data_IF_837799224729
#
_entry.id   IF_837799224729
#
_cell.length_a   1.000
_cell.length_b   1.000
_cell.length_c   1.000
_cell.angle_alpha   90.00
_cell.angle_beta   90.00
_cell.angle_gamma   90.00
#
_symmetry.space_group_name_H-M   'P 1'
#
loop_
_entity.id
_entity.type
_entity.pdbx_description
1 polymer ?
#
# COMPACT_ATOMS: atom_id res chain seq x y z
N UNK A 1 -6.42 -14.79 12.42
CA UNK A 1 -6.34 -14.40 11.72
C UNK A 1 -6.53 -12.87 11.24
N UNK A 2 -6.73 -12.27 12.25
CA UNK A 2 -6.31 -10.43 12.58
C UNK A 2 -4.66 -9.96 12.57
N UNK A 3 -4.00 -11.13 13.26
CA UNK A 3 -2.48 -10.73 13.59
C UNK A 3 -1.66 -10.88 12.00
N UNK A 4 -2.61 -11.94 11.15
CA UNK A 4 -1.87 -12.25 9.80
C UNK A 4 -2.00 -11.29 9.13
N UNK A 5 -2.96 -11.03 8.86
CA UNK A 5 -3.52 -9.92 8.51
C UNK A 5 -2.93 -8.64 8.32
N UNK A 6 -2.56 -8.09 9.50
CA UNK A 6 -1.70 -7.15 10.25
C UNK A 6 -0.45 -7.36 9.97
N UNK A 7 0.24 -8.23 9.65
CA UNK A 7 1.46 -9.05 9.40
C UNK A 7 1.45 -8.40 7.85
N UNK A 8 0.58 -9.10 7.29
CA UNK A 8 0.64 -8.76 5.70
C UNK A 8 0.52 -7.46 5.58
N UNK A 9 -0.32 -6.68 5.79
CA UNK A 9 -0.63 -5.33 5.56
C UNK A 9 0.13 -4.74 5.91
N UNK A 10 0.95 -5.19 6.83
CA UNK A 10 2.53 -3.77 7.11
C UNK A 10 3.31 -4.54 6.95
N UNK A 11 3.40 -5.67 5.59
CA UNK A 11 4.53 -6.23 4.82
C UNK A 11 4.16 -5.19 3.79
N UNK A 12 2.99 -4.81 3.16
CA UNK A 12 2.65 -4.19 2.19
C UNK A 12 3.08 -2.85 2.12
N UNK A 13 2.23 -2.51 3.21
CA UNK A 13 2.41 -0.72 3.61
C UNK A 13 4.04 -0.79 3.47
N UNK A 14 4.99 -1.48 4.02
CA UNK A 14 6.85 -1.43 3.94
C UNK A 14 7.25 -1.50 2.48
N UNK A 15 6.55 -2.69 1.65
CA UNK A 15 7.24 -2.36 0.11
C UNK A 15 6.41 -1.00 -0.35
N UNK A 16 4.94 -0.47 -0.12
CA UNK A 16 4.85 1.20 -0.56
C UNK A 16 5.60 1.79 -0.41
N UNK A 17 6.02 2.24 0.93
CA UNK A 17 7.06 3.11 2.01
C UNK A 17 8.15 2.99 0.75
N UNK A 18 8.92 2.00 0.69
CA UNK A 18 9.94 1.69 0.22
C UNK A 18 9.82 2.14 -1.83
N UNK A 19 8.94 1.40 -2.30
CA UNK A 19 8.57 1.57 -3.62
C UNK A 19 8.04 2.18 -4.61
N UNK A 20 6.66 2.48 -3.46
CA UNK A 20 6.13 3.81 -4.07
C UNK A 20 6.22 5.15 -3.98
N UNK A 21 4.79 5.84 -4.20
CA UNK A 21 5.00 7.60 -4.38
C UNK A 21 4.05 7.94 -3.40
N UNK A 22 3.36 7.79 -2.71
CA UNK A 22 2.02 7.76 -1.72
C UNK A 22 3.01 8.65 -0.50
N UNK A 23 2.66 9.82 0.05
CA UNK A 23 2.77 10.22 1.13
C UNK A 23 2.20 9.52 2.30
N UNK A 24 2.47 10.23 3.38
CA UNK A 24 2.46 9.51 4.89
C UNK A 24 0.93 9.07 4.77
N UNK A 25 -0.35 10.40 4.84
CA UNK A 25 -1.17 9.54 5.09
C UNK A 25 -2.57 9.11 4.22
N UNK A 26 -1.83 9.11 2.50
CA UNK A 26 -2.07 7.95 1.52
C UNK A 26 -1.78 6.53 1.88
N UNK A 27 -0.73 6.50 2.45
CA UNK A 27 -0.15 4.93 2.76
C UNK A 27 -1.30 4.53 4.54
N UNK A 28 -1.12 5.15 5.04
CA UNK A 28 -2.22 5.14 5.99
C UNK A 28 -3.89 4.81 5.78
N UNK A 29 -4.48 5.43 4.57
CA UNK A 29 -5.57 5.45 4.32
C UNK A 29 -5.78 4.12 3.10
N UNK A 30 -4.57 3.69 2.51
CA UNK A 30 -4.65 2.17 2.03
C UNK A 30 -4.19 1.43 2.97
N UNK A 31 -3.11 1.11 3.85
CA UNK A 31 -3.07 -0.19 4.65
C UNK A 31 -4.87 0.01 5.68
N UNK A 32 -4.97 1.28 5.94
CA UNK A 32 -6.46 0.80 6.74
C UNK A 32 -7.83 -0.12 5.84
N UNK A 33 -8.09 0.44 4.55
CA UNK A 33 -8.79 -0.07 3.46
C UNK A 33 -8.37 -1.39 3.44
N UNK A 34 -6.74 -1.73 3.10
CA UNK A 34 -6.91 -2.91 2.99
C UNK A 34 -7.13 -4.34 3.94
N UNK A 35 -6.81 -3.26 5.08
CA UNK A 35 -7.25 -4.58 5.91
C UNK A 35 -8.41 -4.42 6.47
N UNK A 36 -9.57 -3.87 6.45
CA UNK A 36 -10.87 -4.02 5.99
C UNK A 36 -11.32 -4.65 4.86
N UNK A 37 -11.02 -4.56 3.24
CA UNK A 37 -10.71 -5.58 2.77
C UNK A 37 -10.84 -6.91 2.70
N UNK A 38 -9.26 -7.18 3.50
CA UNK A 38 -9.14 -8.66 3.86
C UNK A 38 -10.13 -9.33 5.25
N UNK A 39 -10.17 -8.59 6.20
CA UNK A 39 -10.79 -8.91 6.99
C UNK A 39 -12.51 -9.51 6.34
N UNK A 40 -12.78 -8.93 5.20
CA UNK A 40 -14.69 -9.07 5.08
C UNK A 40 -14.26 -9.83 4.10
N UNK A 41 -13.32 -10.08 3.15
CA UNK A 41 -13.09 -11.30 2.12
C UNK A 41 -13.07 -12.54 2.65
N UNK A 42 -11.80 -12.35 3.76
CA UNK A 42 -11.49 -14.28 4.64
C UNK A 42 -12.50 -14.23 5.68
N UNK A 43 -13.82 -13.93 6.10
CA UNK A 43 -14.51 -14.34 6.82
C UNK A 43 -15.15 -15.29 7.13
N UNK A 44 -15.30 -15.75 5.55
CA UNK A 44 -15.88 -17.53 5.44
C UNK A 44 -15.15 -18.92 4.52
N UNK A 45 -13.61 -18.12 4.67
CA UNK A 45 -12.95 -18.81 4.15
C UNK A 45 -11.54 -18.77 5.05
N UNK A 46 -11.84 -18.95 6.30
CA UNK A 46 -10.48 -18.83 7.23
C UNK A 46 -10.54 -19.87 8.14
N UNK A 47 -9.84 -21.22 8.05
CA UNK A 47 -10.12 -22.42 8.33
C UNK A 47 -8.45 -22.45 9.04
N UNK A 48 -8.90 -22.28 10.91
CA UNK A 48 -7.33 -22.69 11.77
C UNK A 48 -6.74 -24.38 11.83
N UNK A 49 -7.94 -25.08 11.64
CA UNK A 49 -7.50 -26.25 11.80
C UNK A 49 -7.05 -27.41 10.10
N UNK A 50 -7.30 -26.58 9.65
CA UNK A 50 -6.96 -26.79 7.88
C UNK A 50 -6.11 -25.27 7.06
N UNK A 51 -5.08 -24.68 7.20
CA UNK A 51 -4.66 -23.62 6.81
C UNK A 51 -4.61 -23.49 5.85
N UNK A 52 -4.37 -24.98 4.72
CA UNK A 52 -4.28 -24.88 3.40
C UNK A 52 -5.71 -24.55 2.59
N UNK A 53 -6.87 -25.05 3.28
CA UNK A 53 -8.04 -24.77 2.99
C UNK A 53 -8.68 -23.21 2.76
N UNK A 54 -8.93 -23.15 1.60
CA UNK A 54 -9.22 -21.63 1.16
C UNK A 54 -7.59 -20.58 0.64
N UNK A 55 -6.62 -21.38 0.77
CA UNK A 55 -5.21 -21.10 0.22
C UNK A 55 -5.41 -19.92 -0.65
N UNK A 56 -6.11 -20.32 -1.71
CA UNK A 56 -5.81 -19.57 -3.09
C UNK A 56 -6.66 -18.51 -3.16
N UNK A 57 -7.29 -18.80 -2.37
CA UNK A 57 -8.82 -17.68 -2.59
C UNK A 57 -8.37 -16.09 -1.53
N UNK A 58 -7.40 -17.10 -0.35
CA UNK A 58 -6.75 -15.68 0.56
C UNK A 58 -5.25 -14.83 -0.03
N UNK A 59 -5.06 -15.65 -1.07
CA UNK A 59 -3.78 -15.01 -1.76
C UNK A 59 -4.06 -13.73 -2.58
N UNK A 60 -2.51 -13.35 -2.28
CA UNK A 60 -2.92 -11.84 -2.48
C UNK A 60 -1.94 -12.16 -4.12
N UNK A 61 -2.46 -11.83 -5.25
CA UNK A 61 -1.59 -12.14 -6.67
C UNK A 61 -1.14 -10.47 -8.02
N UNK A 62 -0.09 -10.75 -7.65
CA UNK A 62 0.41 -9.84 -9.01
C UNK A 62 1.08 -10.53 -9.68
N UNK A 63 0.75 -10.73 -11.10
CA UNK A 63 1.61 -11.25 -12.43
C UNK A 63 1.50 -10.49 -13.42
N UNK A 64 1.88 -10.54 -14.79
CA UNK A 64 2.00 -10.22 -15.95
C UNK A 64 0.49 -10.47 -16.42
N UNK A 65 -0.17 -11.60 -16.11
CA UNK A 65 -1.79 -11.83 -16.17
C UNK A 65 -2.62 -11.22 -15.56
N UNK A 66 -1.95 -10.64 -14.33
CA UNK A 66 -3.12 -10.40 -13.33
C UNK A 66 -1.76 -9.13 -12.57
N UNK A 67 -2.24 -8.32 -13.18
CA UNK A 67 -1.52 -7.19 -13.04
C UNK A 67 -1.73 -6.36 -11.63
N UNK A 68 -3.11 -6.38 -11.60
CA UNK A 68 -3.43 -6.01 -10.24
C UNK A 68 -4.74 -7.32 -9.72
N UNK A 69 -4.54 -7.07 -8.10
CA UNK A 69 -5.34 -8.70 -7.03
C UNK A 69 -6.56 -7.33 -7.13
N UNK A 70 -7.63 -8.36 -7.48
CA UNK A 70 -9.16 -7.94 -7.05
C UNK A 70 -9.11 -6.96 -5.40
N UNK A 71 -8.43 -8.10 -4.40
CA UNK A 71 -8.59 -6.93 -3.07
C UNK A 71 -7.59 -5.94 -2.80
N UNK A 72 -6.72 -5.99 -3.20
CA UNK A 72 -5.58 -4.77 -4.16
C UNK A 72 -6.39 -3.71 -4.06
N UNK A 73 -6.58 -3.92 -5.56
CA UNK A 73 -7.65 -2.88 -6.33
C UNK A 73 -8.75 -2.56 -5.14
N UNK A 74 -9.77 -2.87 -4.77
CA UNK A 74 -10.56 -2.35 -4.07
C UNK A 74 -10.27 -1.43 -2.72
N UNK A 75 -9.14 -1.79 -2.46
CA UNK A 75 -8.62 -1.25 -0.91
C UNK A 75 -7.97 -0.11 -1.53
N UNK A 76 -7.47 0.47 -2.70
CA UNK A 76 -7.37 1.63 -3.53
C UNK A 76 -8.00 2.36 -3.91
N UNK A 77 -9.58 2.06 -4.50
CA UNK A 77 -10.36 2.31 -4.52
C UNK A 77 -11.21 3.18 -3.40
N UNK A 78 -10.86 2.40 -2.06
CA UNK A 78 -11.85 2.95 -1.13
C UNK A 78 -10.50 3.75 -0.48
N UNK A 79 -9.52 3.96 -0.65
CA UNK A 79 -8.35 4.96 0.21
C UNK A 79 -7.92 6.49 -1.08
N UNK A 80 -8.28 6.48 -2.60
CA UNK A 80 -8.44 7.07 -3.35
C UNK A 80 -7.13 7.53 -3.76
N UNK A 81 -6.18 6.16 -3.74
CA UNK A 81 -5.13 5.48 -4.25
C UNK A 81 -4.80 4.76 -5.61
N UNK A 82 -4.19 5.53 -6.40
CA UNK A 82 -4.13 4.28 -7.88
C UNK A 82 -2.97 3.19 -7.43
N UNK A 83 -3.17 2.31 -7.77
CA UNK A 83 -2.62 0.92 -7.85
C UNK A 83 -0.80 1.32 -8.27
N UNK A 84 -0.30 1.87 -9.27
CA UNK A 84 0.71 2.13 -9.80
C UNK A 84 1.54 2.90 -8.67
N UNK A 85 0.87 3.61 -7.86
CA UNK A 85 2.16 4.65 -6.82
C UNK A 85 1.83 3.75 -5.44
N UNK A 86 1.65 2.56 -5.69
CA UNK A 86 1.65 1.86 -4.88
C UNK A 86 3.32 1.02 -5.00
N UNK A 87 3.91 0.83 -6.14
CA UNK A 87 4.98 0.66 -6.91
C UNK A 87 5.62 -0.70 -5.93
N UNK A 88 4.65 -1.60 -6.55
CA UNK A 88 5.05 -3.36 -5.45
C UNK A 88 5.25 -3.81 -7.05
N UNK A 89 6.04 -4.95 -6.70
CA UNK A 89 6.64 -5.78 -7.55
C UNK A 89 5.65 -6.32 -9.22
N UNK A 90 6.38 -6.42 -9.79
CA UNK A 90 5.72 -7.13 -11.10
C UNK A 90 4.96 -8.52 -10.86
N UNK A 91 5.68 -9.25 -10.21
CA UNK A 91 5.79 -10.61 -9.25
C UNK A 91 5.88 -10.64 -8.34
N UNK A 92 4.49 -11.00 -7.55
CA UNK A 92 4.33 -10.88 -6.24
C UNK A 92 3.24 -11.80 -6.17
N UNK A 93 3.31 -13.08 -4.98
CA UNK A 93 2.41 -13.88 -4.52
C UNK A 93 2.43 -13.85 -3.11
N UNK A 94 1.40 -13.23 -2.27
CA UNK A 94 1.39 -13.22 -0.32
C UNK A 94 0.45 -14.03 -0.18
N UNK A 95 0.95 -15.17 0.48
CA UNK A 95 -0.42 -16.17 1.25
C UNK A 95 -0.74 -15.21 2.94
N UNK A 96 -1.99 -15.51 3.08
CA UNK A 96 -2.23 -15.31 4.51
C UNK A 96 -2.73 -16.07 4.34
N UNK A 97 -2.43 -17.54 6.10
CA UNK A 97 -2.94 -18.24 6.13
C UNK A 97 -2.85 -18.33 7.64
N UNK A 98 -4.00 -19.10 7.90
CA UNK A 98 -3.62 -19.27 9.74
C UNK A 98 -2.47 -19.77 10.16
N UNK A 99 -1.77 -18.94 10.80
CA UNK A 99 -0.54 -19.36 11.48
C UNK A 99 0.70 -19.09 10.50
N UNK A 100 0.59 -18.55 9.83
CA UNK A 100 1.62 -17.69 8.74
C UNK A 100 1.27 -17.13 7.99
N UNK A 101 2.12 -15.92 7.44
CA UNK A 101 2.62 -14.82 6.23
C UNK A 101 3.91 -15.41 5.84
N UNK A 102 3.66 -15.76 4.26
CA UNK A 102 4.51 -15.86 3.51
C UNK A 102 4.62 -15.48 1.85
N UNK A 103 5.26 -14.87 1.55
CA UNK A 103 5.57 -13.97 0.33
C UNK A 103 6.88 -14.88 -1.17
N UNK A 104 6.53 -14.62 -2.38
CA UNK A 104 7.60 -14.88 -3.06
C UNK A 104 7.14 -13.77 -4.09
N UNK A 105 8.62 -13.56 -4.26
CA UNK A 105 8.66 -12.72 -5.53
C UNK A 105 9.16 -13.64 -6.84
N UNK A 106 8.37 -13.25 -8.35
CA UNK A 106 8.83 -13.77 -9.28
C UNK A 106 7.74 -15.33 -8.70
N UNK A 107 7.47 -16.13 -10.22
CA UNK A 107 6.51 -17.05 -10.48
C UNK A 107 7.97 -18.09 -9.48
N UNK A 108 9.56 -18.57 -10.30
CA UNK A 108 10.02 -19.37 -10.48
C UNK A 108 10.59 -19.16 -8.99
N UNK A 109 10.58 -18.21 -8.23
CA UNK A 109 11.82 -18.14 -6.64
C UNK A 109 10.75 -18.90 -5.74
N UNK A 110 11.48 -19.70 -5.03
CA UNK A 110 10.98 -19.84 -3.29
C UNK A 110 10.75 -19.02 -2.75
N UNK A 111 9.28 -19.45 -1.81
CA UNK A 111 8.92 -18.53 -1.11
C UNK A 111 9.54 -18.62 -0.07
N UNK A 112 9.25 -17.33 0.55
CA UNK A 112 10.11 -17.13 1.87
C UNK A 112 8.74 -16.73 3.57
N UNK A 113 9.57 -16.92 4.14
CA UNK A 113 8.09 -16.92 5.66
C UNK A 113 8.16 -15.19 5.71
N UNK A 114 7.00 -14.59 6.00
CA UNK A 114 7.08 -12.94 6.29
C UNK A 114 6.93 -13.14 7.83
N UNK A 115 6.05 -13.79 8.39
CA UNK A 115 5.81 -14.26 9.61
C UNK A 115 5.40 -15.29 10.34
N UNK A 116 4.96 -16.26 11.15
CA UNK A 116 4.79 -17.11 11.74
C UNK A 116 4.18 -17.01 13.19
N UNK A 117 2.60 -17.00 13.45
CA UNK A 117 1.99 -16.32 14.10
C UNK A 117 1.44 -17.92 15.06
N UNK A 118 1.50 -17.83 16.68
CA UNK A 118 1.11 -18.67 17.31
C UNK A 118 2.21 -19.92 17.09
N UNK A 119 3.83 -19.58 17.17
CA UNK A 119 4.77 -20.61 17.19
C UNK A 119 5.68 -19.89 18.55
N UNK A 120 5.69 -20.60 19.47
CA UNK A 120 6.69 -20.67 20.69
C UNK A 120 7.50 -19.51 20.58
N UNK A 121 8.23 -19.01 19.98
CA UNK A 121 9.28 -18.00 19.70
C UNK A 121 9.29 -16.64 21.27
N UNK A 122 10.02 -17.03 22.19
CA UNK A 122 10.26 -16.40 23.37
C UNK A 122 10.38 -14.78 23.33
N UNK A 123 10.26 -14.00 21.67
CA UNK A 123 10.38 -12.01 21.11
C UNK A 123 9.51 -11.83 20.64
N UNK A 124 8.11 -12.70 20.69
CA UNK A 124 7.03 -12.17 19.69
C UNK A 124 6.12 -11.18 20.59
N UNK A 125 6.00 -11.08 21.91
CA UNK A 125 5.60 -10.37 23.21
C UNK A 125 5.50 -9.22 23.00
N UNK A 126 6.86 -8.00 22.41
CA UNK A 126 6.79 -6.47 22.39
C UNK A 126 5.71 -6.68 21.26
N UNK A 127 6.15 -7.32 20.22
CA UNK A 127 5.11 -6.84 18.91
C UNK A 127 3.76 -7.11 19.20
N UNK A 128 3.17 -8.17 19.68
CA UNK A 128 2.02 -8.55 20.11
C UNK A 128 1.51 -7.50 21.21
N UNK A 129 2.16 -7.16 22.15
CA UNK A 129 1.49 -5.82 23.17
C UNK A 129 1.27 -4.56 22.32
N UNK A 130 2.30 -4.00 21.26
CA UNK A 130 1.69 -2.88 20.66
C UNK A 130 0.74 -2.89 19.67
N UNK A 131 0.40 -4.36 19.42
CA UNK A 131 -0.78 -4.41 18.85
C UNK A 131 -2.03 -4.82 19.75
N UNK A 132 -2.07 -5.13 20.51
CA UNK A 132 -2.80 -5.38 21.82
C UNK A 132 -3.23 -3.87 22.50
N UNK A 133 -2.07 -3.14 22.61
CA UNK A 133 -2.42 -1.90 23.17
C UNK A 133 -3.01 -1.03 21.96
N UNK A 134 -2.68 -0.95 21.14
CA UNK A 134 -3.36 -0.17 19.49
C UNK A 134 -4.62 -0.34 19.25
N UNK A 135 -5.32 -1.85 19.69
CA UNK A 135 -6.35 -2.50 19.79
C UNK A 135 -7.52 -1.51 20.67
N UNK A 136 -6.57 -1.34 22.27
CA UNK A 136 -7.25 -1.41 23.30
C UNK A 136 -7.54 0.11 23.08
N UNK A 137 -6.88 1.08 22.60
CA UNK A 137 -6.66 2.58 22.47
C UNK A 137 -7.75 2.86 21.65
N UNK A 138 -8.16 2.48 20.42
CA UNK A 138 -8.94 2.65 19.25
C UNK A 138 -10.61 1.97 19.51
N UNK A 139 -10.49 1.17 20.73
CA UNK A 139 -11.51 0.81 21.77
C UNK A 139 -12.10 1.97 22.65
N UNK A 140 -11.13 2.59 23.29
CA UNK A 140 -11.57 3.40 23.91
C UNK A 140 -12.06 4.34 23.62
N UNK A 141 -11.50 4.89 22.34
CA UNK A 141 -11.76 6.35 21.25
C UNK A 141 -13.48 5.96 20.65
N UNK A 142 -13.71 5.01 20.51
CA UNK A 142 -15.55 4.77 19.81
C UNK A 142 -15.85 4.40 21.73
N UNK A 143 -15.77 4.30 22.64
CA UNK A 143 -16.73 4.57 24.14
C UNK A 143 -16.41 5.75 24.64
N UNK A 144 -15.87 7.04 23.68
CA UNK A 144 -15.86 8.42 24.75
C UNK A 144 -16.41 8.95 23.37
N UNK A 145 -16.53 8.71 22.61
CA UNK A 145 -17.78 9.24 21.51
C UNK A 145 -19.54 8.91 21.63
N UNK A 146 -19.41 8.14 22.44
CA UNK A 146 -20.95 7.57 23.09
C UNK A 146 -21.78 8.37 24.35
N UNK A 147 -20.92 9.48 24.44
CA UNK A 147 -21.20 9.56 26.03
C UNK A 147 -21.39 11.45 26.23
N UNK A 148 -21.71 11.63 24.99
CA UNK A 148 -21.96 13.47 25.16
C UNK A 148 -23.27 13.47 24.19
N UNK A 149 -24.71 13.36 24.26
CA UNK A 149 -26.07 13.79 24.19
C UNK A 149 -26.84 13.13 25.62
N UNK A 150 -27.19 13.96 26.05
CA UNK A 150 -28.73 15.14 26.12
C UNK A 150 -28.62 15.99 27.00
N UNK A 151 -29.38 17.51 26.67
CA UNK A 151 -30.48 17.65 27.25
C UNK A 151 -30.93 19.22 26.32
N UNK A 152 -31.68 19.19 26.36
CA UNK A 152 -32.71 19.96 25.40
C UNK A 152 -33.23 21.60 25.45
N UNK A 153 -33.74 21.97 24.63
CA UNK A 153 -33.86 23.44 24.11
C UNK A 153 -34.64 24.25 25.23
N UNK A 154 -34.68 25.88 24.78
CA UNK A 154 -36.21 26.45 24.61
C UNK A 154 -35.69 27.96 24.51
N UNK A 155 -36.41 28.62 24.02
CA UNK A 155 -36.43 30.20 23.61
C UNK A 155 -36.67 31.16 24.23
N UNK A 156 -36.49 32.43 23.93
CA UNK A 156 -36.94 33.81 23.42
C UNK A 156 -36.53 35.37 23.76
N UNK A 157 -36.31 35.95 23.40
CA UNK A 157 -36.26 37.31 23.64
C UNK A 157 -35.90 38.52 24.20
N UNK A 158 -35.40 39.22 23.45
CA UNK A 158 -34.86 40.42 23.33
C UNK A 158 -34.35 41.91 24.11
N UNK A 159 -33.41 42.44 23.76
CA UNK A 159 -33.49 43.95 23.92
C UNK A 159 -31.98 44.40 24.52
N UNK A 160 -31.17 45.60 23.87
CA UNK A 160 -31.15 46.86 24.19
C UNK A 160 -29.60 46.76 24.72
N UNK A 161 -28.30 47.25 24.58
CA UNK A 161 -27.81 48.70 24.56
C UNK A 161 -26.27 48.65 24.01
N UNK A 162 -25.64 49.86 23.74
CA UNK A 162 -24.06 49.47 23.23
C UNK A 162 -23.43 49.90 24.65
N UNK A 163 -21.75 49.90 24.43
CA UNK A 163 -20.95 50.79 24.45
C UNK A 163 -19.42 49.79 24.74
N UNK A 164 -18.71 50.44 23.37
CA UNK A 164 -17.12 50.97 23.47
C UNK A 164 -16.67 49.96 23.60
N UNK A 165 -14.97 49.79 22.91
CA UNK A 165 -13.84 50.05 23.09
C UNK A 165 -13.42 49.31 22.11
N UNK A 166 -12.58 50.01 20.95
CA UNK A 166 -11.56 49.75 20.64
C UNK A 166 -10.24 48.72 19.78
N UNK A 167 -9.89 49.39 18.40
CA UNK A 167 -8.69 48.85 17.51
C UNK A 167 -7.77 48.41 18.48
N UNK A 168 -6.98 47.56 18.31
CA UNK A 168 -5.59 47.41 16.89
C UNK A 168 -5.29 46.00 16.85
N UNK A 169 -5.11 45.84 15.36
CA UNK A 169 -4.00 45.83 14.81
C UNK A 169 -2.56 44.71 15.38
N UNK A 170 -2.68 44.04 14.90
CA UNK A 170 -1.21 42.99 14.42
C UNK A 170 -0.54 42.85 15.44
N UNK A 171 0.12 41.82 15.41
CA UNK A 171 1.48 41.24 15.22
C UNK A 171 1.43 39.95 15.06
N UNK A 172 2.38 39.20 14.16
CA UNK A 172 2.99 38.10 14.04
C UNK A 172 3.82 37.86 14.68
N UNK A 173 4.09 37.29 15.93
CA UNK A 173 5.40 36.76 17.00
C UNK A 173 6.57 36.11 16.16
N UNK A 174 7.37 37.03 15.86
CA UNK A 174 8.81 36.65 14.95
C UNK A 174 9.29 35.96 16.31
N UNK A 175 10.10 34.71 16.11
CA UNK A 175 11.13 34.29 16.74
C UNK A 175 12.50 35.05 16.67
N UNK A 176 12.92 35.54 17.83
CA UNK A 176 14.29 36.11 17.76
C UNK A 176 15.16 35.58 17.77
N UNK A 177 15.77 35.92 16.61
CA UNK A 177 17.20 35.59 16.20
C UNK A 177 18.39 36.01 17.07
N UNK A 178 19.07 35.31 17.35
CA UNK A 178 20.32 35.32 18.38
C UNK A 178 21.21 35.11 17.36
N UNK A 179 22.07 35.78 17.19
CA UNK A 179 23.11 36.68 16.57
C UNK A 179 24.18 35.76 17.23
N UNK A 180 24.65 34.59 16.92
CA UNK A 180 26.27 34.02 17.83
C UNK A 180 27.29 34.29 17.02
N UNK A 181 28.19 35.09 17.81
CA UNK A 181 29.23 35.81 17.45
C UNK A 181 30.24 34.47 16.49
N UNK A 182 30.42 33.69 17.54
CA UNK A 182 31.22 32.31 17.36
C UNK A 182 30.46 31.07 16.21
N UNK A 183 29.86 31.57 15.29
CA UNK A 183 29.21 30.72 14.37
C UNK A 183 30.17 30.34 13.12
N UNK A 184 30.58 29.18 13.50
CA UNK A 184 31.69 28.94 11.98
C UNK A 184 30.71 28.86 11.14
N UNK A 185 29.66 28.78 10.82
CA UNK A 185 28.50 29.20 9.31
C UNK A 185 28.58 30.81 9.68
N UNK A 186 29.68 31.64 8.62
CA UNK A 186 29.65 32.71 8.47
C UNK A 186 29.13 32.54 6.53
N UNK A 187 27.91 32.44 6.05
CA UNK A 187 28.08 32.21 4.70
C UNK A 187 28.23 33.85 4.38
N UNK A 188 29.26 33.87 3.87
CA UNK A 188 29.51 35.02 2.61
C UNK A 188 29.16 34.80 1.60
N UNK A 189 28.12 36.38 0.88
CA UNK A 189 27.73 36.32 -0.14
C UNK A 189 29.04 36.33 -1.66
N UNK A 190 28.12 35.73 -2.31
CA UNK A 190 29.20 35.93 -3.73
C UNK A 190 30.28 34.63 -4.25
N UNK A 191 29.90 34.05 -5.06
CA UNK A 191 30.68 33.66 -6.28
C UNK A 191 29.76 33.34 -7.15
N UNK A 192 29.74 33.85 -8.30
CA UNK A 192 29.14 33.82 -9.48
C UNK A 192 29.97 32.57 -10.23
N UNK A 193 29.27 31.55 -10.00
CA UNK A 193 30.37 30.05 -10.80
C UNK A 193 29.71 29.00 -10.20
N UNK A 194 28.86 28.76 -10.75
CA UNK A 194 27.99 26.86 -10.33
C UNK A 194 27.34 26.51 -11.82
N UNK A 195 28.11 25.56 -12.67
CA UNK A 195 27.41 25.06 -13.69
C UNK A 195 26.43 24.30 -13.80
N UNK A 196 25.62 24.88 -14.60
CA UNK A 196 24.58 24.34 -14.98
C UNK A 196 24.61 22.87 -15.87
N UNK A 197 24.92 22.04 -15.30
CA UNK A 197 25.07 20.63 -16.01
C UNK A 197 24.49 19.28 -15.26
N UNK A 198 23.02 19.81 -15.24
CA UNK A 198 22.73 18.38 -14.75
C UNK A 198 21.02 18.20 -15.03
N UNK A 199 20.29 18.87 -16.06
CA UNK A 199 19.51 19.37 -16.88
C UNK A 199 18.86 19.40 -18.31
N UNK A 200 19.57 18.08 -19.22
CA UNK A 200 18.75 18.22 -20.08
C UNK A 200 19.40 16.26 -21.34
N UNK A 201 18.41 15.36 -21.08
CA UNK A 201 18.50 14.61 -22.08
C UNK A 201 17.34 14.89 -22.62
N UNK A 202 17.03 15.26 -23.83
CA UNK A 202 15.61 15.21 -24.76
C UNK A 202 16.22 14.33 -26.14
N UNK A 203 16.04 13.55 -25.85
CA UNK A 203 15.66 12.89 -27.48
C UNK A 203 16.73 12.85 -28.69
N UNK A 204 17.39 12.11 -29.45
CA UNK A 204 17.51 11.83 -30.69
C UNK A 204 17.68 10.46 -30.98
N UNK A 205 16.37 10.82 -32.16
CA UNK A 205 16.59 9.48 -33.14
C UNK A 205 17.51 9.69 -34.13
N UNK A 206 18.25 9.05 -34.99
CA UNK A 206 18.91 9.50 -36.21
C UNK A 206 18.45 8.11 -37.30
N UNK A 207 19.13 7.93 -38.30
CA UNK A 207 18.38 7.59 -39.70
C UNK A 207 18.39 6.20 -40.32
N UNK A 208 17.87 5.82 -41.52
CA UNK A 208 17.76 4.94 -42.40
C UNK A 208 19.51 5.43 -43.10
N UNK A 209 20.03 4.79 -43.45
CA UNK A 209 19.87 4.29 -45.27
C UNK A 209 21.01 3.09 -45.39
N UNK A 210 20.34 1.87 -46.30
CA UNK A 210 20.98 0.73 -46.83
C UNK A 210 22.49 1.08 -47.39
N UNK A 211 23.18 -0.49 -48.07
CA UNK A 211 22.76 -0.37 -49.23
C UNK A 211 22.70 -2.07 -48.92
N UNK A 212 22.50 -2.67 -50.09
CA UNK A 212 22.23 -4.47 -50.86
C UNK A 212 23.10 -5.08 -51.20
N UNK A 213 22.99 -6.33 -50.75
CA UNK A 213 22.89 -7.61 -51.71
C UNK A 213 23.03 -8.80 -51.26
N UNK A 214 22.28 -9.65 -52.13
CA UNK A 214 21.99 -11.56 -52.29
C UNK A 214 21.57 -12.15 -51.34
N UNK A 215 20.53 -12.48 -51.76
CA UNK A 215 19.92 -13.79 -51.60
C UNK A 215 20.35 -14.83 -50.50
N UNK A 216 19.51 -15.46 -49.54
CA UNK A 216 18.64 -16.67 -49.45
C UNK A 216 17.82 -16.88 -48.44
N UNK A 217 16.57 -17.74 -49.39
CA UNK A 217 15.54 -18.62 -48.57
C UNK A 217 15.14 -17.85 -47.35
N UNK A 218 13.87 -17.46 -47.23
CA UNK A 218 12.65 -17.53 -46.97
C UNK A 218 12.18 -18.88 -45.95
N UNK A 219 12.36 -18.97 -44.99
CA UNK A 219 11.51 -19.32 -43.91
C UNK A 219 10.55 -19.42 -42.73
N UNK A 220 9.45 -18.95 -43.61
CA UNK A 220 8.32 -18.33 -42.62
C UNK A 220 7.69 -19.72 -41.40
N UNK A 221 7.92 -19.55 -40.42
CA UNK A 221 7.36 -20.67 -39.40
C UNK A 221 6.07 -19.99 -38.71
N UNK A 222 5.24 -20.29 -39.71
CA UNK A 222 3.61 -19.76 -39.36
C UNK A 222 2.87 -21.04 -38.74
N UNK A 223 3.06 -20.97 -37.02
CA UNK A 223 2.51 -21.76 -36.44
C UNK A 223 0.62 -20.97 -36.26
N UNK A 224 0.07 -21.71 -37.49
CA UNK A 224 -1.08 -21.98 -37.06
C UNK A 224 -2.05 -22.86 -35.94
N UNK A 225 -2.44 -22.75 -34.65
CA UNK A 225 -3.33 -23.77 -34.01
C UNK A 225 -4.52 -23.00 -33.82
N UNK A 226 -5.87 -22.94 -35.29
CA UNK A 226 -7.34 -23.01 -34.44
C UNK A 226 -7.53 -23.54 -33.91
N UNK A 227 -7.91 -24.32 -32.30
CA UNK A 227 -8.52 -25.10 -32.14
C UNK A 227 -10.10 -24.51 -31.70
N UNK A 228 -10.46 -25.12 -32.87
CA UNK A 228 -12.19 -24.89 -33.44
C UNK A 228 -13.10 -26.34 -31.93
N UNK A 229 -13.10 -25.90 -30.97
CA UNK A 229 -13.58 -26.86 -29.86
C UNK A 229 -14.70 -26.32 -28.79
N UNK A 230 -15.82 -27.15 -28.45
CA UNK A 230 -16.44 -26.23 -27.26
C UNK A 230 -15.36 -25.98 -26.01
N UNK A 231 -15.75 -24.50 -25.40
CA UNK A 231 -15.22 -23.79 -24.48
C UNK A 231 -15.80 -24.68 -23.21
N UNK A 232 -15.28 -25.65 -22.17
CA UNK A 232 -15.84 -26.02 -21.08
C UNK A 232 -15.18 -25.32 -19.84
N UNK A 233 -15.88 -24.98 -19.00
CA UNK A 233 -16.04 -23.92 -17.76
C UNK A 233 -14.49 -24.71 -16.90
N UNK A 234 -14.06 -23.37 -15.89
CA UNK A 234 -13.08 -22.69 -15.06
C UNK A 234 -13.66 -23.81 -13.71
N UNK A 235 -12.28 -24.73 -13.38
CA UNK A 235 -12.41 -25.47 -12.24
C UNK A 235 -13.08 -26.91 -12.38
N UNK A 236 -12.08 -27.38 -12.99
CA UNK A 236 -12.40 -29.01 -12.59
C UNK A 236 -10.75 -29.87 -12.34
N UNK A 237 -10.76 -29.75 -11.40
CA UNK A 237 -9.40 -30.53 -10.79
C UNK A 237 -9.89 -31.82 -10.29
N UNK A 238 -9.84 -33.19 -11.17
CA UNK A 238 -9.71 -34.56 -11.42
C UNK A 238 -9.12 -35.40 -10.01
N UNK A 239 -9.68 -35.77 -8.71
CA UNK A 239 -8.43 -36.16 -7.75
C UNK A 239 -8.69 -37.91 -8.50
N UNK A 240 -7.86 -37.85 -8.96
CA UNK A 240 -7.34 -39.51 -9.62
C UNK A 240 -6.50 -40.66 -7.95
N UNK A 241 -7.31 -40.63 -7.18
CA UNK A 241 -6.91 -41.73 -5.86
C UNK A 241 -7.21 -43.53 -7.09
N UNK A 242 -6.13 -43.41 -8.10
CA UNK A 242 -5.81 -45.29 -8.09
C UNK A 242 -5.76 -45.75 -6.50
N UNK A 243 -6.34 -47.13 -6.27
CA UNK A 243 -6.91 -48.41 -5.34
C UNK A 243 -5.38 -48.51 -4.95
#
# INVERSE_FOLDING_TARGET
>A
MKEEIAAAVFFVARLVKRFGRLDADGRERFAAALTAVLLQSYKNHWHPNAPSRGQAYRCLRINHTLPCDPALQTACERSHVTFQDLGLPVELTLWVDPGRVSCRYGEHSTPFCVTTVGGCRRGNEEFSRRVQEAVERASLEVASESSLEEEEEEEDTSSQSASSLRSNRNDVKSIPTVSNPNSVYRFSEFSAGAPQTWLREKWKSFPESFPSSSSSSVRSYRASFTFSGPRVDKYHWNNKSRS
#
